data_IF_511185305102
#
_entry.id   IF_511185305102
#
_cell.length_a   1.000
_cell.length_b   1.000
_cell.length_c   1.000
_cell.angle_alpha   90.00
_cell.angle_beta   90.00
_cell.angle_gamma   90.00
#
_symmetry.space_group_name_H-M   'P 1'
#
loop_
_entity.id
_entity.type
_entity.pdbx_description
1 polymer ?
#
# COMPACT_ATOMS: atom_id res chain seq x y z
N UNK A 1 -61.67 -2.96 7.86
CA UNK A 1 -61.59 -4.19 8.19
C UNK A 1 -60.12 -4.15 7.43
N UNK A 2 -59.28 -3.87 7.14
CA UNK A 2 -58.55 -3.49 6.37
C UNK A 2 -56.70 -3.77 7.07
N UNK A 3 -56.49 -3.40 8.31
CA UNK A 3 -55.01 -3.75 8.41
C UNK A 3 -54.91 -5.08 8.54
N UNK A 4 -55.44 -6.18 8.64
CA UNK A 4 -55.34 -7.31 8.60
C UNK A 4 -54.51 -8.02 7.19
N UNK A 5 -55.38 -7.61 6.29
CA UNK A 5 -54.34 -7.91 4.71
C UNK A 5 -53.43 -7.61 4.31
N UNK A 6 -52.85 -6.90 5.06
CA UNK A 6 -51.35 -5.80 4.62
C UNK A 6 -50.32 -6.47 5.64
N UNK A 7 -50.76 -6.52 6.86
CA UNK A 7 -49.76 -7.40 7.60
C UNK A 7 -49.20 -8.86 6.73
N UNK A 8 -50.61 -9.92 6.22
CA UNK A 8 -50.22 -10.98 5.82
C UNK A 8 -49.50 -10.91 4.48
N UNK A 9 -49.93 -9.92 4.04
CA UNK A 9 -49.18 -9.71 2.42
C UNK A 9 -47.44 -9.47 2.40
N UNK A 10 -47.11 -8.79 4.06
CA UNK A 10 -45.69 -8.38 4.21
C UNK A 10 -44.87 -9.37 4.62
N UNK A 11 -46.04 -10.59 5.60
CA UNK A 11 -45.27 -11.69 5.88
C UNK A 11 -45.03 -12.82 4.64
N UNK A 12 -45.95 -12.69 3.97
CA UNK A 12 -45.74 -13.15 2.21
C UNK A 12 -44.56 -13.42 1.85
N UNK A 13 -44.37 -11.94 1.76
CA UNK A 13 -43.52 -11.14 0.72
C UNK A 13 -41.86 -11.52 1.58
N UNK A 14 -41.80 -11.06 2.81
CA UNK A 14 -41.02 -11.57 3.80
C UNK A 14 -40.78 -13.09 3.56
N UNK A 15 -41.46 -13.83 3.52
CA UNK A 15 -40.83 -15.63 3.81
C UNK A 15 -40.30 -15.69 2.49
N UNK A 16 -41.39 -15.38 1.08
CA UNK A 16 -41.14 -15.70 -0.36
C UNK A 16 -39.17 -15.39 -0.82
N UNK A 17 -38.90 -14.02 0.13
CA UNK A 17 -37.83 -13.57 -0.51
C UNK A 17 -36.90 -14.57 0.82
N UNK A 18 -37.37 -14.52 1.67
CA UNK A 18 -36.14 -15.67 2.31
C UNK A 18 -35.81 -16.91 1.86
N UNK A 19 -37.26 -17.70 1.39
CA UNK A 19 -37.28 -19.06 0.46
C UNK A 19 -36.80 -18.90 -0.86
N UNK A 20 -36.60 -17.46 -1.52
CA UNK A 20 -36.21 -17.32 -2.75
C UNK A 20 -34.28 -17.06 -2.98
N UNK A 21 -33.82 -17.78 -2.03
CA UNK A 21 -32.23 -17.89 -2.03
C UNK A 21 -31.72 -16.33 -2.39
N UNK A 22 -32.12 -14.84 -2.67
CA UNK A 22 -31.91 -13.98 -2.86
C UNK A 22 -30.58 -13.21 -2.06
N UNK A 23 -30.54 -13.69 -0.84
CA UNK A 23 -29.70 -14.01 -0.05
C UNK A 23 -28.10 -14.40 -0.37
N UNK A 24 -28.35 -15.57 -1.01
CA UNK A 24 -26.82 -16.20 -1.70
C UNK A 24 -27.10 -15.67 -3.19
N UNK A 25 -27.93 -15.11 -4.16
CA UNK A 25 -27.68 -14.19 -5.24
C UNK A 25 -26.83 -12.98 -4.95
N UNK A 26 -27.45 -12.59 -4.01
CA UNK A 26 -26.76 -10.72 -3.60
C UNK A 26 -25.09 -10.78 -2.91
N UNK A 27 -24.53 -12.39 -2.18
CA UNK A 27 -23.69 -12.57 -1.91
C UNK A 27 -22.78 -13.18 -3.13
N UNK A 28 -23.14 -13.60 -4.03
CA UNK A 28 -22.87 -13.93 -5.44
C UNK A 28 -22.26 -12.93 -6.32
N UNK A 29 -23.72 -12.27 -6.37
CA UNK A 29 -23.99 -10.37 -7.24
C UNK A 29 -22.31 -9.89 -6.50
N UNK A 30 -21.77 -9.77 -5.14
CA UNK A 30 -20.70 -8.95 -5.04
C UNK A 30 -19.73 -9.58 -5.36
N UNK A 31 -19.42 -11.23 -4.96
CA UNK A 31 -18.73 -11.78 -5.38
C UNK A 31 -17.96 -11.93 -6.88
N UNK A 32 -18.94 -11.77 -7.60
CA UNK A 32 -18.83 -11.49 -8.93
C UNK A 32 -18.33 -10.47 -9.47
N UNK A 33 -18.26 -9.05 -8.36
CA UNK A 33 -17.78 -7.85 -9.07
C UNK A 33 -16.32 -7.48 -8.37
N UNK A 34 -15.24 -7.86 -8.19
CA UNK A 34 -13.98 -7.98 -7.37
C UNK A 34 -13.14 -8.50 -8.23
N UNK A 35 -12.41 -7.74 -9.65
CA UNK A 35 -11.85 -7.96 -10.27
C UNK A 35 -10.76 -6.78 -10.25
N UNK A 36 -9.66 -6.61 -9.67
CA UNK A 36 -8.71 -5.45 -9.40
C UNK A 36 -7.83 -5.98 -8.30
N UNK A 37 -6.63 -6.50 -8.97
CA UNK A 37 -5.74 -6.26 -9.60
C UNK A 37 -5.10 -6.77 -10.46
N UNK A 38 -4.40 -6.48 -11.51
CA UNK A 38 -3.55 -7.26 -12.45
C UNK A 38 -3.65 -8.35 -12.95
N UNK A 39 -4.07 -8.51 -14.46
CA UNK A 39 -3.96 -9.34 -15.87
C UNK A 39 -4.90 -9.82 -16.59
N UNK A 40 -5.25 -10.15 -17.79
CA UNK A 40 -6.02 -10.83 -18.61
C UNK A 40 -5.99 -12.04 -19.01
N UNK A 41 -7.19 -12.27 -17.93
CA UNK A 41 -7.20 -14.54 -18.05
C UNK A 41 -7.91 -14.77 -17.44
N UNK A 42 -8.85 -14.09 -16.75
CA UNK A 42 -10.43 -15.07 -16.27
C UNK A 42 -11.14 -15.26 -17.24
N UNK A 43 -10.91 -16.90 -17.40
CA UNK A 43 -11.66 -17.39 -18.01
C UNK A 43 -13.28 -17.97 -16.73
N UNK A 44 -13.69 -18.71 -16.52
CA UNK A 44 -14.42 -19.11 -16.14
C UNK A 44 -14.70 -19.49 -14.23
N UNK A 45 -13.51 -18.96 -13.92
CA UNK A 45 -12.86 -19.29 -12.80
C UNK A 45 -12.49 -18.69 -11.48
N UNK A 46 -13.17 -18.62 -10.07
CA UNK A 46 -13.29 -18.02 -8.88
C UNK A 46 -12.44 -18.20 -7.82
N UNK A 47 -11.76 -17.62 -7.25
CA UNK A 47 -10.82 -17.76 -6.01
C UNK A 47 -11.56 -18.37 -4.85
N UNK A 48 -12.99 -18.83 -4.99
CA UNK A 48 -13.00 -20.07 -3.88
C UNK A 48 -12.49 -21.56 -4.62
N UNK A 49 -12.42 -21.43 -6.12
CA UNK A 49 -11.91 -22.87 -6.24
C UNK A 49 -10.76 -23.29 -6.34
N UNK A 50 -9.61 -22.70 -6.03
CA UNK A 50 -8.32 -22.43 -5.99
C UNK A 50 -7.60 -22.60 -4.81
N UNK A 51 -7.21 -23.32 -3.97
CA UNK A 51 -6.62 -23.27 -2.92
C UNK A 51 -5.49 -21.39 -2.60
N UNK A 52 -6.11 -21.19 -1.77
CA UNK A 52 -5.29 -19.67 -1.51
C UNK A 52 -3.77 -20.13 -1.36
N UNK A 53 -3.38 -19.23 -2.67
CA UNK A 53 -1.62 -19.82 -2.36
C UNK A 53 -0.91 -19.54 -1.40
N UNK A 54 -0.19 -20.29 -1.23
CA UNK A 54 0.84 -20.60 0.09
C UNK A 54 1.26 -19.12 0.14
N UNK A 55 1.37 -18.51 0.93
CA UNK A 55 2.33 -17.42 1.39
C UNK A 55 3.60 -17.43 1.22
N UNK A 56 3.80 -16.98 -0.10
CA UNK A 56 5.60 -17.33 -0.57
C UNK A 56 6.20 -17.00 0.71
N UNK A 57 7.23 -18.05 1.04
CA UNK A 57 8.22 -18.35 2.09
C UNK A 57 9.18 -16.80 2.07
N UNK A 58 9.29 -16.27 1.18
CA UNK A 58 10.09 -14.48 0.74
C UNK A 58 8.98 -14.06 -0.19
N UNK A 59 8.82 -12.91 -0.29
CA UNK A 59 8.16 -12.15 -1.43
C UNK A 59 9.47 -11.86 -2.15
N UNK A 60 10.77 -12.60 -3.31
CA UNK A 60 11.07 -11.61 -4.20
C UNK A 60 10.28 -10.65 -4.82
N UNK A 61 10.17 -9.20 -4.26
CA UNK A 61 10.11 -8.33 -4.92
C UNK A 61 12.30 -8.10 -5.81
N UNK A 62 11.69 -7.99 -6.70
CA UNK A 62 12.73 -8.54 -8.09
C UNK A 62 13.42 -7.30 -8.21
N UNK A 63 15.32 -7.66 -8.28
CA UNK A 63 16.00 -7.26 -7.92
C UNK A 63 15.79 -5.91 -9.20
N UNK A 64 15.72 -4.40 -8.34
CA UNK A 64 16.11 -3.40 -9.46
C UNK A 64 15.83 -3.04 -10.55
N UNK A 65 14.41 -2.85 -10.56
CA UNK A 65 13.58 -2.38 -11.58
C UNK A 65 13.62 -0.67 -11.16
N UNK A 66 13.83 -0.10 -12.25
CA UNK A 66 14.31 1.69 -12.48
C UNK A 66 12.96 2.36 -12.46
N UNK A 67 11.89 1.95 -12.20
CA UNK A 67 10.61 2.52 -11.95
C UNK A 67 10.07 2.89 -10.57
N UNK A 68 10.05 4.31 -10.49
CA UNK A 68 9.43 4.87 -9.90
C UNK A 68 8.19 4.03 -9.32
N UNK A 69 7.49 4.10 -9.93
CA UNK A 69 6.15 3.66 -9.95
C UNK A 69 6.09 2.26 -8.89
N UNK A 70 6.97 1.41 -9.26
CA UNK A 70 7.28 0.00 -7.85
C UNK A 70 7.87 0.34 -7.09
N UNK A 71 8.94 1.18 -7.09
CA UNK A 71 9.28 1.82 -5.59
C UNK A 71 8.37 2.03 -4.43
N UNK A 72 7.72 2.90 -5.43
CA UNK A 72 6.31 3.61 -4.84
C UNK A 72 5.52 2.86 -3.77
N UNK A 73 5.16 1.59 -4.82
CA UNK A 73 4.58 0.42 -4.25
C UNK A 73 4.84 -0.38 -3.36
N UNK A 74 6.03 -0.64 -3.36
CA UNK A 74 7.17 -1.05 -2.31
C UNK A 74 6.96 -0.05 -1.04
N UNK A 75 7.36 0.91 -1.71
CA UNK A 75 7.27 2.18 0.07
C UNK A 75 5.52 2.20 1.07
N UNK A 76 4.86 2.26 -0.25
CA UNK A 76 3.67 2.40 -0.12
C UNK A 76 3.06 0.83 0.87
N UNK A 77 3.78 -0.18 0.76
CA UNK A 77 3.16 -1.66 1.13
C UNK A 77 3.99 -1.20 2.87
N UNK A 78 5.39 -1.21 2.23
CA UNK A 78 6.41 -1.08 3.49
C UNK A 78 5.74 0.31 4.74
N UNK A 79 5.59 1.02 4.33
CA UNK A 79 4.79 2.33 5.12
C UNK A 79 3.31 1.67 6.19
N UNK A 80 2.41 1.09 5.22
CA UNK A 80 1.48 0.31 5.84
C UNK A 80 1.78 -0.58 6.53
N UNK A 81 2.64 -1.43 6.86
CA UNK A 81 3.09 -2.64 7.59
C UNK A 81 3.48 -2.08 9.24
N UNK A 82 2.94 -2.78 10.07
CA UNK A 82 3.38 -3.38 11.21
C UNK A 82 4.80 -2.61 11.70
N UNK A 83 6.13 -1.65 12.00
CA UNK A 83 4.97 -1.33 13.53
C UNK A 83 4.54 0.00 13.10
N UNK A 84 4.91 0.93 11.65
CA UNK A 84 4.29 2.22 10.99
C UNK A 84 3.09 2.28 11.03
N UNK A 85 2.34 1.33 10.10
CA UNK A 85 0.61 1.80 10.10
C UNK A 85 0.10 3.19 9.48
N UNK A 86 1.23 3.65 8.62
CA UNK A 86 1.34 4.70 7.86
C UNK A 86 0.44 4.95 6.71
N UNK A 87 -0.74 5.21 6.63
CA UNK A 87 -1.74 4.94 5.28
C UNK A 87 -2.09 6.43 5.51
N UNK A 88 -3.13 6.56 4.12
CA UNK A 88 -3.71 7.96 4.09
C UNK A 88 -2.68 9.31 4.24
N UNK A 89 -3.03 10.15 4.75
CA UNK A 89 -2.37 11.14 5.10
C UNK A 89 -0.89 11.22 5.14
N UNK A 90 -0.66 10.35 6.30
CA UNK A 90 1.47 10.07 6.16
C UNK A 90 1.77 9.43 4.96
N UNK A 91 0.84 8.08 4.33
CA UNK A 91 1.77 7.85 3.19
C UNK A 91 1.45 9.18 1.98
N UNK A 92 0.65 10.50 2.15
CA UNK A 92 0.35 11.50 0.93
C UNK A 92 2.14 12.68 1.07
N UNK A 93 2.25 12.32 2.86
CA UNK A 93 3.32 13.28 3.58
C UNK A 93 4.50 12.48 2.79
N UNK A 94 4.79 11.19 3.06
CA UNK A 94 5.91 10.35 2.64
C UNK A 94 6.13 9.88 1.33
N UNK A 95 5.20 10.23 0.32
CA UNK A 95 5.68 10.54 -1.27
C UNK A 95 5.75 11.76 -1.95
N UNK A 96 5.05 12.82 -0.94
CA UNK A 96 5.64 13.73 -1.57
C UNK A 96 7.02 14.83 -1.00
N UNK A 97 7.56 13.73 0.15
CA UNK A 97 8.72 14.19 1.00
C UNK A 97 10.04 13.13 -0.04
N UNK A 98 10.07 11.77 0.32
CA UNK A 98 11.03 10.93 -1.10
C UNK A 98 10.73 11.52 -2.78
N UNK A 99 9.22 11.42 -2.98
CA UNK A 99 9.21 12.38 -4.45
C UNK A 99 10.06 13.37 -4.61
N UNK A 100 9.79 14.87 -3.82
CA UNK A 100 10.90 15.82 -3.86
C UNK A 100 12.27 15.75 -3.71
N UNK A 101 12.91 14.51 -3.17
CA UNK A 101 14.31 14.37 -3.05
C UNK A 101 14.64 13.79 -4.31
N UNK A 102 13.93 12.85 -4.85
CA UNK A 102 14.23 11.63 -5.71
C UNK A 102 13.22 11.18 -6.75
N UNK A 103 12.22 11.40 -6.73
CA UNK A 103 11.65 10.97 -7.41
C UNK A 103 11.35 9.56 -7.49
N UNK A 104 11.93 9.15 -6.17
CA UNK A 104 11.76 7.57 -5.84
C UNK A 104 12.96 7.00 -6.32
N UNK A 105 14.03 7.45 -6.69
CA UNK A 105 14.99 6.95 -7.93
C UNK A 105 15.95 5.97 -6.77
N UNK A 106 16.17 4.87 -6.75
CA UNK A 106 17.09 4.78 -5.91
C UNK A 106 18.68 4.62 -6.29
N UNK A 107 18.97 4.63 -7.40
CA UNK A 107 20.03 5.43 -8.42
C UNK A 107 20.23 6.26 -8.15
N UNK A 108 19.53 7.63 -7.20
CA UNK A 108 19.67 9.03 -7.38
C UNK A 108 21.14 9.33 -6.74
N UNK A 109 21.89 9.90 -7.44
CA UNK A 109 23.23 10.55 -6.80
C UNK A 109 23.20 11.99 -7.18
N UNK A 110 23.05 12.85 -5.90
CA UNK A 110 23.70 14.36 -6.26
C UNK A 110 24.54 14.67 -6.27
N UNK A 111 24.84 15.18 -7.11
CA UNK A 111 26.70 15.80 -7.47
C UNK A 111 26.88 16.70 -7.05
N UNK A 112 26.08 17.42 -6.15
CA UNK A 112 26.23 18.72 -5.44
C UNK A 112 26.43 18.40 -3.39
N UNK A 113 25.71 17.25 -3.38
CA UNK A 113 25.35 17.20 -1.83
C UNK A 113 25.93 15.97 -1.49
N UNK A 114 26.22 15.19 -2.51
CA UNK A 114 26.38 13.36 -2.08
C UNK A 114 25.18 12.95 -1.87
N UNK A 115 24.21 13.21 -1.68
CA UNK A 115 22.96 12.72 -1.14
C UNK A 115 22.50 11.52 -2.19
N UNK A 116 22.31 10.29 -1.59
CA UNK A 116 21.81 8.86 -2.57
C UNK A 116 20.41 8.32 -2.13
N UNK A 117 20.01 7.46 -3.23
CA UNK A 117 19.04 6.95 -3.47
C UNK A 117 17.56 7.66 -2.99
N UNK A 118 16.79 6.81 -3.05
CA UNK A 118 15.18 7.28 -2.41
C UNK A 118 15.07 8.00 -1.67
N UNK A 119 15.52 7.92 -0.48
CA UNK A 119 15.67 8.49 0.58
C UNK A 119 16.64 9.81 0.95
N UNK A 120 17.73 9.96 -0.11
CA UNK A 120 18.43 10.90 -0.19
C UNK A 120 19.33 11.16 0.58
N UNK A 121 19.99 9.93 1.57
CA UNK A 121 20.86 9.63 2.34
C UNK A 121 22.24 10.32 2.29
N UNK A 122 22.49 11.60 3.03
CA UNK A 122 23.78 11.93 3.20
C UNK A 122 24.39 11.67 3.83
N UNK A 123 25.60 10.86 3.84
CA UNK A 123 26.40 10.63 4.82
C UNK A 123 27.64 11.36 5.25
N UNK A 124 27.41 12.76 5.52
CA UNK A 124 27.65 13.93 5.94
C UNK A 124 26.77 14.27 7.61
N UNK A 125 25.78 13.93 7.18
CA UNK A 125 24.35 14.19 7.47
C UNK A 125 24.14 12.71 8.59
N UNK A 126 23.98 11.67 8.41
CA UNK A 126 23.41 10.20 8.72
C UNK A 126 24.52 9.41 9.22
N UNK A 127 25.74 9.81 9.09
CA UNK A 127 26.85 9.04 8.91
C UNK A 127 28.01 7.57 7.80
N UNK A 128 28.12 7.25 8.19
CA UNK A 128 28.59 5.42 6.82
C UNK A 128 27.38 4.97 6.84
N UNK A 129 27.23 5.09 4.91
CA UNK A 129 26.38 4.07 4.44
C UNK A 129 25.71 2.77 5.19
N UNK A 130 24.73 2.07 5.45
CA UNK A 130 24.38 1.22 5.86
C UNK A 130 24.49 -0.02 4.45
N UNK A 131 25.31 -0.88 5.26
CA UNK A 131 25.80 -2.42 4.23
C UNK A 131 24.33 -3.10 3.18
N UNK A 132 24.47 -2.69 1.85
CA UNK A 132 23.61 -3.13 0.96
C UNK A 132 22.56 -2.19 0.52
N UNK A 133 23.07 -0.65 1.20
CA UNK A 133 21.89 0.38 0.42
C UNK A 133 22.00 0.71 -0.64
N UNK A 134 22.66 0.77 -1.48
CA UNK A 134 23.25 1.29 -2.76
C UNK A 134 22.84 0.06 -3.69
N UNK A 135 22.52 -0.85 -3.13
CA UNK A 135 22.21 -2.08 -4.04
C UNK A 135 20.44 -2.47 -3.81
N UNK A 136 19.90 -1.70 -2.93
CA UNK A 136 18.63 -2.51 -2.82
C UNK A 136 17.48 -1.11 -2.38
N UNK A 137 16.18 -0.26 -3.21
CA UNK A 137 15.43 -0.06 -3.13
C UNK A 137 14.83 -0.76 -1.93
N UNK A 138 14.49 -1.68 -1.17
CA UNK A 138 13.71 -2.21 0.13
C UNK A 138 14.73 -1.60 1.37
N UNK A 139 16.34 -1.53 0.97
CA UNK A 139 17.07 -1.45 1.91
C UNK A 139 16.78 -0.18 2.57
N UNK A 140 16.52 0.91 1.28
CA UNK A 140 17.07 2.07 1.56
C UNK A 140 15.18 2.80 1.84
N UNK A 141 14.15 2.17 1.28
CA UNK A 141 12.62 2.46 2.09
C UNK A 141 12.74 1.94 3.69
N UNK A 142 13.47 0.24 3.89
CA UNK A 142 13.28 0.31 5.23
C UNK A 142 14.46 0.97 6.08
N UNK A 143 15.11 1.32 5.66
CA UNK A 143 15.93 2.51 6.44
C UNK A 143 15.35 3.93 6.42
N UNK A 144 14.60 4.30 5.11
CA UNK A 144 14.07 5.65 5.61
C UNK A 144 12.99 5.47 6.39
N UNK A 145 12.55 4.19 6.33
CA UNK A 145 10.67 4.20 7.01
C UNK A 145 11.25 4.31 8.56
N UNK A 146 12.36 3.59 9.41
CA UNK A 146 13.05 3.83 10.54
C UNK A 146 13.20 4.73 11.06
N UNK A 147 14.14 5.69 10.13
CA UNK A 147 14.70 6.99 10.61
C UNK A 147 13.43 8.01 10.49
N UNK A 148 12.41 7.98 9.80
CA UNK A 148 11.68 8.74 9.91
C UNK A 148 10.52 8.71 11.84
N UNK A 149 10.62 7.29 11.77
CA UNK A 149 9.64 6.93 12.80
C UNK A 149 10.43 7.44 14.07
N UNK A 150 12.14 7.25 14.15
CA UNK A 150 12.57 7.48 15.23
C UNK A 150 13.16 8.92 15.52
N UNK A 151 13.40 9.80 14.57
CA UNK A 151 13.76 11.34 14.71
C UNK A 151 12.42 11.93 14.30
N UNK A 152 11.64 11.74 13.97
CA UNK A 152 10.09 12.79 13.86
C UNK A 152 8.78 11.87 13.91
N UNK A 153 8.72 10.46 14.27
CA UNK A 153 7.77 9.88 14.97
C UNK A 153 6.87 9.56 13.90
N UNK A 154 6.51 10.35 12.72
CA UNK A 154 5.74 10.12 11.59
C UNK A 154 5.81 10.91 10.28
N UNK A 155 5.75 10.86 8.49
CA UNK A 155 6.15 11.40 7.34
C UNK A 155 5.64 12.76 7.62
N UNK A 156 4.04 13.06 8.10
CA UNK A 156 3.78 14.38 8.18
C UNK A 156 4.77 15.26 8.79
N UNK A 157 5.22 14.88 10.07
CA UNK A 157 6.11 15.69 10.83
C UNK A 157 7.59 15.88 10.07
N UNK A 158 7.81 15.07 9.66
CA UNK A 158 9.32 14.94 9.03
C UNK A 158 9.25 16.02 7.68
N UNK A 159 7.68 15.59 6.47
CA UNK A 159 7.61 16.26 5.71
C UNK A 159 7.56 17.74 5.95
N UNK A 160 6.67 18.11 7.32
CA UNK A 160 6.89 19.87 7.36
C UNK A 160 8.28 20.06 7.84
N UNK A 161 8.94 19.00 8.36
CA UNK A 161 10.88 19.80 8.80
C UNK A 161 11.35 19.81 7.54
N UNK A 162 10.90 19.23 6.51
CA UNK A 162 12.23 19.36 5.37
C UNK A 162 11.44 20.53 4.01
N UNK A 163 10.40 20.87 4.55
CA UNK A 163 9.61 22.21 3.46
C UNK A 163 10.54 23.51 4.40
N UNK A 164 10.46 23.24 5.64
CA UNK A 164 11.71 24.28 6.61
C UNK A 164 12.99 24.49 5.89
N UNK A 165 13.86 23.28 6.98
CA UNK A 165 14.57 22.78 6.34
C UNK A 165 16.00 22.75 5.36
N UNK A 166 15.17 21.79 4.43
CA UNK A 166 15.70 21.23 3.15
C UNK A 166 16.64 19.40 3.34
N UNK A 167 16.06 19.20 4.87
CA UNK A 167 16.60 17.86 5.15
C UNK A 167 15.46 17.35 6.35
N UNK A 168 15.95 16.10 6.46
CA UNK A 168 14.59 15.01 7.39
C UNK A 168 15.64 13.99 8.25
#
# INVERSE_FOLDING_TARGET
MEMGATIVLAALIITTVYASGMSSTFNEGVRQMVCVVNGPGCGDRTWVDEDRPEEPEQFEWGSGNSDASDNKNLGMQAAAAEPYNWTDQEWTCLDSLWGSLSNWDPGLVDPTTGARGIVGFNAAQHGSLPSGFDQSASAQISWGLGHIQEQYGSPCTAWRYWQSTGTY
#
